data_IF_795706191976
#
_entry.id   IF_795706191976
#
_cell.length_a   1.000
_cell.length_b   1.000
_cell.length_c   1.000
_cell.angle_alpha   90.00
_cell.angle_beta   90.00
_cell.angle_gamma   90.00
#
_symmetry.space_group_name_H-M   'P 1'
#
loop_
_entity.id
_entity.type
_entity.pdbx_description
1 polymer ?
#
# COMPACT_ATOMS: atom_id res chain seq x y z
N UNK A 1 -7.34 -5.77 -28.41
CA UNK A 1 -8.25 -5.96 -26.93
C UNK A 1 -7.29 -6.21 -25.99
N UNK A 2 -6.81 -5.44 -25.77
CA UNK A 2 -6.04 -6.04 -24.42
C UNK A 2 -6.94 -6.28 -23.00
N UNK A 3 -7.06 -7.30 -22.67
CA UNK A 3 -8.06 -7.15 -21.21
C UNK A 3 -7.09 -6.13 -19.92
N UNK A 4 -7.43 -5.17 -19.07
CA UNK A 4 -7.48 -4.68 -18.11
C UNK A 4 -7.48 -5.88 -17.47
N UNK A 5 -6.02 -6.98 -17.21
CA UNK A 5 -5.73 -7.62 -16.62
C UNK A 5 -5.48 -6.70 -15.09
N UNK A 6 -5.61 -6.95 -14.03
CA UNK A 6 -5.55 -6.65 -13.04
C UNK A 6 -4.10 -6.61 -12.56
N UNK A 7 -3.34 -5.29 -12.49
CA UNK A 7 -2.24 -5.45 -12.83
C UNK A 7 -1.29 -5.61 -11.23
N UNK A 8 -2.43 -5.67 -10.41
CA UNK A 8 -1.42 -5.92 -9.30
C UNK A 8 -2.59 -6.94 -8.10
N UNK A 9 -2.15 -7.53 -7.63
CA UNK A 9 -2.44 -8.83 -6.87
C UNK A 9 -1.74 -8.30 -5.55
N UNK A 10 -2.56 -8.66 -4.19
CA UNK A 10 -2.40 -8.48 -3.13
C UNK A 10 -3.27 -9.92 -2.17
N UNK A 11 -2.46 -10.31 -1.17
CA UNK A 11 -2.88 -10.92 -0.30
C UNK A 11 -2.66 -10.83 1.51
N UNK A 12 -3.76 -11.17 2.57
CA UNK A 12 -3.67 -11.07 3.60
C UNK A 12 -2.84 -12.39 4.29
N UNK A 13 -2.06 -12.27 4.56
CA UNK A 13 -1.53 -13.26 5.02
C UNK A 13 -1.32 -13.67 7.27
N UNK A 14 -1.68 -12.63 7.62
CA UNK A 14 -2.02 -13.08 9.28
C UNK A 14 -3.04 -11.40 9.56
N UNK A 15 -3.75 -11.88 10.67
CA UNK A 15 -4.49 -11.10 11.24
C UNK A 15 -4.19 -10.64 13.19
N UNK A 16 -3.45 -9.81 13.03
CA UNK A 16 -2.85 -9.49 14.33
C UNK A 16 -3.98 -9.69 15.86
N UNK A 17 -4.96 -9.64 15.46
CA UNK A 17 -6.36 -9.58 16.57
C UNK A 17 -6.60 -10.68 16.69
N UNK A 18 -7.47 -11.44 16.04
CA UNK A 18 -7.74 -12.68 15.58
C UNK A 18 -7.23 -13.73 15.45
N UNK A 19 -5.75 -13.44 15.21
CA UNK A 19 -5.15 -14.29 14.82
C UNK A 19 -5.32 -15.15 13.39
N UNK A 20 -4.47 -17.06 13.73
CA UNK A 20 -4.86 -17.67 12.21
C UNK A 20 -5.73 -18.53 12.18
N UNK A 21 -6.81 -17.88 12.82
CA UNK A 21 -8.31 -18.07 12.81
C UNK A 21 -9.14 -17.21 12.26
N UNK A 22 -8.86 -15.98 11.61
CA UNK A 22 -9.47 -15.20 11.06
C UNK A 22 -10.04 -15.25 10.20
N UNK A 23 -10.95 -14.97 9.25
CA UNK A 23 -11.31 -15.22 7.54
C UNK A 23 -10.74 -14.49 6.85
N UNK A 24 -9.77 -13.26 7.56
CA UNK A 24 -9.27 -12.41 6.66
C UNK A 24 -7.94 -13.20 5.84
N UNK A 25 -7.49 -14.10 6.75
CA UNK A 25 -6.16 -14.66 6.15
C UNK A 25 -6.66 -15.53 4.52
N UNK A 26 -5.62 -15.56 3.77
CA UNK A 26 -6.00 -15.96 2.34
C UNK A 26 -6.78 -14.79 1.79
N UNK A 27 -7.27 -13.91 2.43
CA UNK A 27 -7.93 -12.63 1.21
C UNK A 27 -6.85 -12.32 0.36
N UNK A 28 -7.28 -12.38 -1.03
CA UNK A 28 -7.00 -11.63 -2.27
C UNK A 28 -7.36 -10.78 -2.84
N UNK A 29 -6.56 -9.71 -3.07
CA UNK A 29 -7.35 -8.41 -4.04
C UNK A 29 -6.81 -8.51 -5.47
N UNK A 30 -7.21 -7.32 -6.14
CA UNK A 30 -8.49 -6.82 -6.15
C UNK A 30 -9.63 -7.60 -6.13
N UNK A 31 -10.75 -7.10 -5.99
CA UNK A 31 -11.78 -8.22 -5.72
C UNK A 31 -12.38 -8.55 -7.54
N UNK A 32 -12.29 -9.99 -7.06
CA UNK A 32 -12.83 -10.53 -9.13
C UNK A 32 -11.52 -10.62 -9.93
N UNK A 33 -10.34 -10.83 -9.42
CA UNK A 33 -9.68 -10.99 -10.33
C UNK A 33 -9.64 -12.41 -10.79
N UNK A 34 -9.16 -12.54 -11.87
CA UNK A 34 -9.77 -13.88 -12.84
C UNK A 34 -8.16 -14.93 -13.22
N UNK A 35 -7.40 -13.99 -12.87
CA UNK A 35 -6.15 -14.33 -12.80
C UNK A 35 -5.20 -14.81 -11.78
N UNK A 36 -5.41 -15.45 -10.63
CA UNK A 36 -4.78 -15.34 -9.52
C UNK A 36 -3.20 -16.34 -9.78
N UNK A 37 -2.73 -15.27 -8.93
CA UNK A 37 -1.24 -15.55 -9.19
C UNK A 37 -1.00 -16.83 -8.12
N UNK A 38 -0.01 -17.94 -7.94
CA UNK A 38 -0.57 -18.63 -6.95
C UNK A 38 0.22 -17.82 -5.43
N UNK A 39 -0.57 -18.32 -4.73
CA UNK A 39 -0.22 -18.25 -3.03
C UNK A 39 1.41 -18.16 -3.12
N UNK A 40 2.23 -19.16 -3.62
CA UNK A 40 3.50 -18.57 -3.43
C UNK A 40 4.55 -17.65 -4.11
N UNK A 41 4.13 -17.38 -5.48
CA UNK A 41 4.32 -16.08 -6.21
C UNK A 41 4.38 -14.76 -5.29
N UNK A 42 3.16 -14.65 -4.72
CA UNK A 42 3.06 -13.42 -3.70
C UNK A 42 3.74 -13.29 -2.73
N UNK A 43 4.34 -14.43 -1.87
CA UNK A 43 4.78 -14.70 -0.86
C UNK A 43 6.77 -14.33 -1.35
N UNK A 44 7.02 -15.12 -2.09
CA UNK A 44 8.55 -14.92 -2.98
C UNK A 44 8.67 -13.45 -3.50
N UNK A 45 8.10 -13.68 -4.21
CA UNK A 45 8.25 -11.74 -4.91
C UNK A 45 7.60 -10.67 -4.94
N UNK A 46 6.63 -10.85 -4.00
CA UNK A 46 5.79 -9.69 -3.46
C UNK A 46 6.53 -8.60 -1.99
N UNK A 47 5.95 -7.68 -2.54
CA UNK A 47 6.23 -6.33 -1.41
C UNK A 47 5.93 -6.83 0.04
N UNK A 48 6.43 -6.88 1.11
CA UNK A 48 5.60 -7.46 1.97
C UNK A 48 5.26 -5.93 2.47
N UNK A 49 3.64 -5.71 3.21
CA UNK A 49 2.80 -4.48 3.75
C UNK A 49 2.14 -5.17 5.31
N UNK A 50 1.97 -3.77 5.65
CA UNK A 50 0.77 -4.00 7.22
C UNK A 50 0.39 -3.08 6.62
N UNK A 51 -0.85 -2.89 7.35
CA UNK A 51 -2.10 -2.20 7.75
C UNK A 51 -2.39 -1.99 8.92
N UNK A 52 -2.33 -0.95 9.53
CA UNK A 52 -2.42 -0.20 10.46
C UNK A 52 -4.35 0.84 10.70
N UNK A 53 -4.27 0.63 12.09
CA UNK A 53 -5.22 1.28 12.80
C UNK A 53 -4.75 2.98 13.12
N UNK A 54 -5.98 3.55 13.43
CA UNK A 54 -5.34 5.30 13.68
C UNK A 54 -4.60 5.64 14.37
N UNK A 55 -4.40 4.28 15.72
CA UNK A 55 -3.61 4.47 17.02
C UNK A 55 -2.05 3.89 16.42
N UNK A 56 -2.06 3.41 15.04
CA UNK A 56 -0.49 2.93 14.47
C UNK A 56 -0.05 1.16 14.84
N UNK A 57 -1.39 0.82 15.12
CA UNK A 57 -1.16 -0.21 15.75
C UNK A 57 -1.22 -1.21 14.30
N UNK A 58 -0.24 -2.21 14.23
CA UNK A 58 -1.10 -3.36 13.18
C UNK A 58 -1.97 -4.57 13.54
N UNK A 59 -2.70 -4.24 12.69
CA UNK A 59 -4.32 -4.84 12.24
C UNK A 59 -3.64 -6.19 11.25
N UNK A 60 -3.12 -6.09 10.01
CA UNK A 60 -3.22 -7.34 8.91
C UNK A 60 -1.30 -6.94 8.42
N UNK A 61 -1.41 -7.90 8.37
CA UNK A 61 0.29 -8.26 7.18
C UNK A 61 0.00 -9.06 6.16
N UNK A 62 0.66 -8.65 5.09
CA UNK A 62 0.32 -9.51 3.63
C UNK A 62 1.64 -9.00 2.43
N UNK A 63 1.00 -9.56 1.28
CA UNK A 63 2.22 -8.95 0.19
C UNK A 63 1.36 -8.91 -0.85
N UNK A 64 1.55 -7.57 -1.24
CA UNK A 64 1.63 -7.28 -2.83
C UNK A 64 2.48 -7.38 -4.32
N UNK A 65 1.90 -8.40 -5.53
CA UNK A 65 2.80 -8.26 -5.83
C UNK A 65 2.63 -7.69 -7.57
N UNK A 66 2.76 -6.71 -8.41
CA UNK A 66 2.50 -6.25 -9.70
C UNK A 66 2.56 -5.02 -10.00
N UNK A 67 2.08 -4.27 -10.53
CA UNK A 67 2.15 -2.61 -11.20
C UNK A 67 1.30 -2.48 -9.86
N UNK A 68 1.24 -1.51 -8.92
CA UNK A 68 0.51 -1.18 -8.09
C UNK A 68 1.33 0.52 -7.63
N UNK A 69 -0.08 1.16 -6.98
CA UNK A 69 0.46 2.58 -6.59
C UNK A 69 0.64 2.46 -4.84
N UNK A 70 0.69 1.77 -4.39
CA UNK A 70 0.72 1.85 -3.05
C UNK A 70 0.21 1.36 -1.84
N UNK A 71 -1.06 2.00 -2.21
CA UNK A 71 -2.60 2.18 -1.50
C UNK A 71 -3.61 1.19 -1.58
N UNK A 72 -3.53 -0.19 -2.64
CA UNK A 72 -4.50 -0.74 -3.05
C UNK A 72 -4.76 -1.25 -1.72
N UNK A 73 -3.80 -2.05 -1.00
CA UNK A 73 -4.66 -3.32 -0.14
C UNK A 73 -5.10 -2.32 0.88
N UNK A 74 -5.01 -1.08 1.36
CA UNK A 74 -5.73 -0.61 2.37
C UNK A 74 -6.81 -0.15 2.07
N UNK A 75 -7.06 0.56 0.32
CA UNK A 75 -8.15 0.84 -0.08
C UNK A 75 -9.57 -0.46 -0.59
N UNK A 76 -8.88 -1.28 -0.74
CA UNK A 76 -9.68 -2.74 -1.18
C UNK A 76 -10.34 -3.13 0.15
N UNK A 77 -9.42 -3.66 1.02
CA UNK A 77 -9.74 -4.21 2.46
C UNK A 77 -9.23 -2.87 3.34
N UNK A 78 -8.68 -2.83 4.19
CA UNK A 78 -7.95 -1.91 5.30
C UNK A 78 -9.10 -1.01 5.41
N UNK A 79 -9.32 0.00 4.65
CA UNK A 79 -10.04 1.11 5.28
C UNK A 79 -11.43 0.40 5.23
N UNK A 80 -12.31 -0.87 5.04
CA UNK A 80 -13.42 -1.28 5.71
C UNK A 80 -13.19 -2.18 7.34
N UNK A 81 -11.86 -2.38 7.00
CA UNK A 81 -11.40 -2.81 8.31
C UNK A 81 -11.03 -2.42 9.40
N UNK A 82 -11.01 -1.21 9.40
CA UNK A 82 -10.38 -0.23 10.54
C UNK A 82 -9.13 0.26 10.45
N UNK A 83 -8.49 -0.47 9.33
CA UNK A 83 -6.93 0.42 8.58
C UNK A 83 -7.08 1.74 8.10
N UNK A 84 -6.22 2.69 8.79
CA UNK A 84 -6.23 4.06 7.88
C UNK A 84 -5.19 4.20 7.56
N UNK A 85 -3.70 3.12 7.48
CA UNK A 85 -2.31 3.42 7.45
C UNK A 85 -1.85 2.24 6.38
N UNK A 86 -0.98 2.20 5.72
CA UNK A 86 -0.40 1.17 5.18
C UNK A 86 1.42 1.49 4.81
N UNK A 87 1.94 0.66 5.51
CA UNK A 87 3.51 0.54 4.90
C UNK A 87 4.12 -0.82 4.64
N UNK A 88 5.43 -0.34 3.70
CA UNK A 88 5.74 -1.90 3.47
C UNK A 88 7.27 -2.20 3.76
N UNK A 89 7.50 -2.88 4.15
CA UNK A 89 8.92 -3.73 4.15
C UNK A 89 9.86 -3.11 3.25
N UNK A 90 10.84 -2.39 3.18
CA UNK A 90 11.76 -2.35 2.48
C UNK A 90 13.37 -1.85 3.20
N UNK A 91 14.20 -2.32 2.67
CA UNK A 91 15.33 -3.17 3.55
C UNK A 91 15.51 -2.88 4.99
N UNK A 92 14.67 -4.15 5.26
CA UNK A 92 14.27 -4.45 7.01
C UNK A 92 13.48 -3.20 7.28
N UNK A 93 13.24 -2.41 7.05
CA UNK A 93 12.16 -1.38 7.84
C UNK A 93 10.70 -0.62 7.04
N UNK A 94 9.78 -0.32 7.71
CA UNK A 94 8.46 -0.44 7.21
C UNK A 94 8.64 1.23 7.28
N UNK A 95 8.38 1.58 5.94
CA UNK A 95 8.36 2.77 5.24
C UNK A 95 7.19 3.06 4.74
N UNK A 96 6.05 4.30 5.51
CA UNK A 96 5.09 4.47 5.44
C UNK A 96 4.58 5.07 3.90
N UNK A 97 3.54 4.17 3.23
CA UNK A 97 2.81 4.67 1.99
C UNK A 97 2.38 6.22 1.83
N UNK A 98 3.44 7.02 0.88
CA UNK A 98 3.42 8.63 1.09
C UNK A 98 3.14 9.08 -0.14
N UNK A 99 1.50 9.47 -0.47
CA UNK A 99 1.11 9.46 -1.62
C UNK A 99 1.69 10.89 -2.10
N UNK A 100 2.74 11.90 -1.25
CA UNK A 100 3.04 12.66 -1.39
C UNK A 100 4.26 12.70 -2.33
N UNK A 101 5.20 11.18 -1.61
CA UNK A 101 6.32 10.67 -2.34
C UNK A 101 6.72 10.82 -4.35
N UNK A 102 5.64 10.81 -4.39
CA UNK A 102 5.82 11.22 -6.16
C UNK A 102 5.66 12.24 -6.58
N UNK A 103 7.33 12.38 -6.49
CA UNK A 103 7.99 13.58 -7.01
C UNK A 103 7.67 13.47 -8.50
N UNK A 104 7.22 13.99 -9.33
CA UNK A 104 7.72 14.28 -10.56
C UNK A 104 7.93 16.07 -10.77
N UNK A 105 9.20 16.48 -10.49
CA UNK A 105 9.80 17.56 -10.74
C UNK A 105 9.11 18.18 -10.92
N UNK A 106 9.17 19.15 -9.45
CA UNK A 106 8.55 20.81 -9.16
C UNK A 106 10.20 21.39 -8.79
N UNK A 107 10.72 21.79 -9.65
CA UNK A 107 11.89 22.76 -9.34
C UNK A 107 11.25 23.87 -8.10
N UNK A 108 12.54 23.95 -7.29
CA UNK A 108 12.46 24.83 -6.05
C UNK A 108 13.00 26.02 -7.20
N UNK A 109 12.14 27.06 -7.97
CA UNK A 109 12.54 28.21 -7.82
C UNK A 109 12.28 28.78 -6.80
N UNK A 110 13.00 29.26 -5.83
CA UNK A 110 13.67 30.29 -4.79
C UNK A 110 13.71 31.67 -6.06
N UNK A 111 12.94 32.65 -5.53
CA UNK A 111 12.84 34.32 -5.93
C UNK A 111 11.94 35.19 -5.08
N UNK A 112 11.91 34.66 -3.65
CA UNK A 112 11.70 36.27 -2.85
C UNK A 112 12.05 37.31 -3.59
N UNK A 113 11.04 38.03 -3.89
CA UNK A 113 11.13 38.89 -4.37
C UNK A 113 10.42 40.38 -3.26
N UNK A 114 11.57 40.74 -2.35
CA UNK A 114 11.42 41.94 -1.23
C UNK A 114 11.13 43.23 -1.98
N UNK A 115 9.94 43.16 -2.01
CA UNK A 115 9.35 44.74 -2.04
C UNK A 115 10.61 45.83 -1.35
N UNK A 116 11.23 46.96 -1.93
CA UNK A 116 11.72 48.06 -1.28
C UNK A 116 11.00 49.11 -2.04
N UNK A 117 10.26 49.86 -2.59
CA UNK A 117 10.16 50.94 -2.53
C UNK A 117 9.78 51.89 -0.90
N UNK A 118 9.72 53.35 -0.76
CA UNK A 118 10.03 54.41 -1.66
C UNK A 118 11.43 55.39 -1.00
N UNK A 119 12.04 56.02 -1.74
CA UNK A 119 12.27 57.52 -1.62
C UNK A 119 12.14 57.95 -3.12
#
# INVERSE_FOLDING_TARGET
MTDPTNRYHWIVTRDTVLGDSSDAIGKIGPRGARERPRFDDLIIRGVHFRLLNDDGEVQFTGYILGEFDGAEPLRDYGLENGCTRIEYERDGQWVAFDSSARDPGGSAAGSGTNDAGPE
#
